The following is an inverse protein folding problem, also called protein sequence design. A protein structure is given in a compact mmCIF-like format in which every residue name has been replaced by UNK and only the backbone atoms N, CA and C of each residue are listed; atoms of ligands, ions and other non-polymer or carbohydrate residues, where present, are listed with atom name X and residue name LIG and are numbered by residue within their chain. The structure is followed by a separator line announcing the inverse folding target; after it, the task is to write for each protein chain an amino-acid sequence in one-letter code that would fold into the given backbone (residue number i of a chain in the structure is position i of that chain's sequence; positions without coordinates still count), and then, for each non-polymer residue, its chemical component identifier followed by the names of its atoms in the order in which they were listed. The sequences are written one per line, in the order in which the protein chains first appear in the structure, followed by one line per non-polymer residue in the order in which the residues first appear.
data_IF_845548090494
#
_entry.id   IF_845548090494
#
_cell.length_a   1.000
_cell.length_b   1.000
_cell.length_c   1.000
_cell.angle_alpha   90.00
_cell.angle_beta   90.00
_cell.angle_gamma   90.00
#
_symmetry.space_group_name_H-M   'P 1'
#
loop_
_entity.id
_entity.type
_entity.pdbx_description
1 polymer ?
#
# COMPACT_ATOMS: atom_id res chain seq x y z
N UNK A 1 0.77 -24.86 16.56
CA UNK A 1 1.54 -26.12 16.84
C UNK A 1 0.24 -26.90 17.90
N UNK A 2 0.03 -28.20 17.75
CA UNK A 2 0.06 -28.59 18.85
C UNK A 2 0.94 -29.86 19.47
N UNK A 3 1.18 -29.38 20.64
CA UNK A 3 2.29 -30.15 21.74
C UNK A 3 1.35 -31.57 22.01
N UNK A 4 2.21 -32.54 21.91
CA UNK A 4 1.29 -33.80 22.37
C UNK A 4 0.92 -34.10 23.37
N UNK A 5 -0.33 -34.12 24.60
CA UNK A 5 -0.01 -34.15 26.04
C UNK A 5 -0.69 -33.19 26.31
N UNK A 6 -1.12 -31.78 25.85
CA UNK A 6 -1.41 -30.76 26.11
C UNK A 6 -2.70 -30.14 25.26
N UNK A 7 -3.80 -30.15 26.22
CA UNK A 7 -4.70 -29.09 25.92
C UNK A 7 -5.25 -27.88 25.80
N UNK A 8 -4.21 -27.18 25.20
CA UNK A 8 -3.56 -25.82 25.03
C UNK A 8 -2.94 -25.66 23.73
N UNK A 9 -3.23 -25.16 23.01
CA UNK A 9 -2.24 -24.68 21.26
C UNK A 9 -1.36 -23.48 21.53
N UNK A 10 0.08 -23.88 21.50
CA UNK A 10 1.16 -23.22 21.48
C UNK A 10 0.77 -22.03 20.65
N UNK A 11 1.20 -21.06 21.18
CA UNK A 11 0.92 -19.42 20.00
C UNK A 11 2.43 -19.27 20.24
N UNK A 12 3.09 -19.53 18.76
CA UNK A 12 3.96 -18.87 18.22
C UNK A 12 3.87 -17.46 17.61
N UNK A 13 3.00 -16.79 17.46
CA UNK A 13 2.79 -16.19 16.14
C UNK A 13 3.57 -15.09 16.38
N UNK A 14 3.56 -14.50 17.86
CA UNK A 14 4.93 -13.64 18.24
C UNK A 14 5.86 -13.72 18.80
N UNK A 15 6.05 -14.85 18.64
CA UNK A 15 7.48 -15.53 19.12
C UNK A 15 8.92 -14.97 18.65
N UNK A 16 8.70 -14.05 17.68
CA UNK A 16 10.07 -13.77 17.22
C UNK A 16 10.27 -12.45 17.33
N UNK A 17 9.26 -11.16 17.59
CA UNK A 17 9.53 -9.59 17.73
C UNK A 17 8.18 -9.37 18.27
N UNK A 18 7.68 -10.49 18.71
CA UNK A 18 6.48 -9.26 19.50
C UNK A 18 4.94 -9.40 18.39
N UNK A 19 5.45 -9.02 17.16
CA UNK A 19 4.41 -9.05 16.25
C UNK A 19 3.40 -10.24 15.55
N UNK A 20 2.82 -9.50 14.85
CA UNK A 20 1.72 -11.04 14.27
C UNK A 20 2.35 -10.52 12.58
N UNK A 21 2.54 -11.90 12.42
CA UNK A 21 3.06 -12.19 10.68
C UNK A 21 1.78 -12.70 9.98
N UNK A 22 1.54 -11.84 9.19
CA UNK A 22 0.60 -12.41 8.01
C UNK A 22 1.15 -13.16 6.92
N UNK A 23 0.61 -14.35 6.09
CA UNK A 23 0.97 -15.47 4.95
C UNK A 23 0.20 -14.50 3.70
N UNK A 24 0.84 -15.03 2.80
CA UNK A 24 0.46 -14.12 1.53
C UNK A 24 -1.16 -14.80 1.00
N UNK A 25 -2.05 -14.07 0.80
CA UNK A 25 -3.25 -14.08 0.63
C UNK A 25 -3.35 -14.65 -0.79
N UNK A 26 -4.37 -15.42 -1.14
CA UNK A 26 -4.75 -16.19 -2.30
C UNK A 26 -5.73 -15.62 -2.65
N UNK A 27 -5.99 -15.21 -4.03
CA UNK A 27 -7.28 -14.61 -4.32
C UNK A 27 -7.62 -15.17 -5.87
N UNK A 28 -8.85 -15.95 -5.82
CA UNK A 28 -9.51 -16.47 -7.21
C UNK A 28 -10.81 -15.87 -7.46
N UNK A 29 -10.72 -15.36 -8.44
CA UNK A 29 -12.26 -15.25 -9.33
C UNK A 29 -12.55 -16.17 -10.49
N UNK A 30 -13.60 -16.95 -10.60
CA UNK A 30 -14.31 -17.52 -11.64
C UNK A 30 -14.93 -16.58 -12.53
N UNK A 31 -14.57 -16.76 -13.89
CA UNK A 31 -15.25 -16.02 -14.71
C UNK A 31 -16.11 -17.03 -15.53
N UNK A 32 -17.44 -16.86 -15.86
CA UNK A 32 -18.16 -17.50 -17.35
C UNK A 32 -17.82 -16.57 -18.65
N UNK A 33 -16.81 -17.57 -19.23
CA UNK A 33 -16.63 -16.87 -20.91
C UNK A 33 -18.23 -17.37 -21.81
N UNK A 34 -18.66 -16.56 -22.31
CA UNK A 34 -19.70 -16.84 -23.01
C UNK A 34 -19.56 -16.41 -24.63
N UNK A 35 -18.72 -16.05 -24.56
CA UNK A 35 -17.82 -15.17 -26.57
C UNK A 35 -17.95 -17.10 -26.78
N UNK A 36 -18.22 -16.63 -28.17
CA UNK A 36 -18.31 -17.91 -29.17
C UNK A 36 -17.01 -18.81 -29.53
N UNK A 37 -17.31 -19.79 -29.35
CA UNK A 37 -15.86 -20.63 -29.54
C UNK A 37 -14.77 -20.21 -30.33
N UNK A 38 -15.24 -19.91 -31.44
CA UNK A 38 -14.12 -19.36 -32.28
C UNK A 38 -13.07 -18.20 -31.66
N UNK A 39 -13.68 -17.51 -30.75
CA UNK A 39 -12.87 -16.34 -30.15
C UNK A 39 -11.80 -17.09 -29.14
N UNK A 40 -12.33 -18.23 -28.09
CA UNK A 40 -11.79 -18.59 -27.35
C UNK A 40 -10.00 -18.61 -26.95
N UNK A 41 -9.72 -19.19 -28.50
CA UNK A 41 -7.79 -19.13 -27.80
C UNK A 41 -7.51 -17.75 -28.27
N UNK A 42 -8.10 -16.54 -28.80
CA UNK A 42 -7.43 -15.62 -29.01
C UNK A 42 -7.73 -15.04 -27.46
N UNK A 43 -8.84 -15.33 -26.99
CA UNK A 43 -9.31 -14.73 -25.49
C UNK A 43 -8.41 -15.46 -24.51
N UNK A 44 -8.18 -16.74 -24.83
CA UNK A 44 -7.20 -17.21 -23.84
C UNK A 44 -5.74 -16.49 -24.02
N UNK A 45 -5.51 -16.68 -25.27
CA UNK A 45 -3.90 -16.05 -25.74
C UNK A 45 -3.60 -14.33 -24.91
N UNK A 46 -4.88 -13.89 -25.36
CA UNK A 46 -4.98 -12.25 -24.51
C UNK A 46 -4.55 -12.19 -22.84
N UNK A 47 -5.52 -12.77 -22.31
CA UNK A 47 -5.73 -13.09 -20.74
C UNK A 47 -4.06 -13.48 -20.08
N UNK A 48 -3.90 -14.66 -20.85
CA UNK A 48 -2.97 -15.24 -20.58
C UNK A 48 -1.29 -14.39 -20.74
N UNK A 49 -1.41 -13.05 -22.08
CA UNK A 49 -0.31 -12.64 -22.34
C UNK A 49 -0.24 -10.90 -20.96
N UNK A 50 -1.28 -11.17 -20.71
CA UNK A 50 -1.95 -10.07 -20.16
C UNK A 50 -1.64 -10.12 -18.36
N UNK A 51 -1.94 -11.33 -18.58
CA UNK A 51 -2.09 -11.72 -16.54
C UNK A 51 -0.50 -12.45 -15.91
N UNK A 52 -0.77 -13.69 -17.10
CA UNK A 52 0.01 -14.63 -16.27
C UNK A 52 1.53 -14.81 -16.18
N UNK A 53 1.72 -15.04 -14.93
CA UNK A 53 3.08 -14.77 -14.13
C UNK A 53 3.78 -13.86 -14.02
N UNK A 54 2.83 -12.45 -14.31
CA UNK A 54 3.28 -11.35 -13.83
C UNK A 54 2.79 -10.63 -12.30
N UNK A 55 3.69 -9.41 -11.81
CA UNK A 55 3.29 -8.76 -10.64
C UNK A 55 2.37 -7.66 -11.01
N UNK A 56 1.29 -7.40 -10.50
CA UNK A 56 0.01 -6.50 -10.83
C UNK A 56 -0.91 -6.46 -9.72
N UNK A 57 -1.44 -5.28 -9.71
CA UNK A 57 -2.17 -4.37 -8.78
C UNK A 57 -3.28 -4.87 -9.25
N UNK A 58 -4.73 -5.67 -8.37
CA UNK A 58 -6.12 -5.87 -8.58
C UNK A 58 -6.97 -4.62 -7.64
N UNK A 59 -7.56 -4.21 -8.45
CA UNK A 59 -8.52 -2.93 -7.79
C UNK A 59 -10.17 -3.95 -8.41
N UNK A 60 -10.80 -4.17 -6.72
CA UNK A 60 -12.15 -4.49 -7.45
C UNK A 60 -13.37 -3.71 -7.64
N UNK A 61 -14.06 -3.48 -8.06
CA UNK A 61 -15.25 -2.66 -8.50
C UNK A 61 -16.32 -2.01 -6.87
N UNK A 62 -16.16 -3.19 -6.02
CA UNK A 62 -16.71 -3.24 -4.84
C UNK A 62 -16.07 -2.33 -3.53
N UNK A 63 -14.52 -2.47 -3.71
CA UNK A 63 -13.45 -1.68 -3.05
C UNK A 63 -12.88 -0.70 -3.84
N UNK A 64 -13.19 -0.26 -4.61
CA UNK A 64 -12.38 1.05 -5.68
C UNK A 64 -11.29 1.88 -4.70
N UNK A 65 -10.94 1.66 -3.55
CA UNK A 65 -10.06 2.58 -2.73
C UNK A 65 -9.04 1.95 -2.58
N UNK A 66 -9.08 0.49 -3.08
CA UNK A 66 -7.90 -0.54 -2.78
C UNK A 66 -7.39 -1.66 -3.25
N UNK A 67 -6.33 -2.02 -3.32
CA UNK A 67 -5.86 -2.98 -4.53
C UNK A 67 -5.04 -3.60 -3.52
N UNK A 68 -5.56 -5.15 -4.31
CA UNK A 68 -4.47 -6.18 -4.17
C UNK A 68 -3.29 -5.81 -5.28
N UNK A 69 -2.06 -6.46 -4.42
CA UNK A 69 -0.44 -6.72 -5.64
C UNK A 69 0.11 -7.99 -5.16
N UNK A 70 0.14 -8.83 -6.34
CA UNK A 70 0.78 -9.98 -6.29
C UNK A 70 0.85 -10.61 -7.25
N UNK A 71 1.44 -11.76 -7.50
CA UNK A 71 1.91 -12.52 -8.60
C UNK A 71 0.59 -13.15 -8.84
N UNK A 72 -0.25 -13.14 -10.40
CA UNK A 72 -1.31 -13.23 -11.30
C UNK A 72 -1.28 -14.65 -12.09
N UNK A 73 -1.77 -15.82 -11.71
CA UNK A 73 -2.21 -16.61 -12.99
C UNK A 73 -3.43 -16.77 -13.47
N UNK A 74 -3.36 -17.45 -14.83
CA UNK A 74 -4.81 -17.55 -15.59
C UNK A 74 -4.90 -18.86 -15.61
N UNK A 75 -5.80 -19.91 -15.69
CA UNK A 75 -6.46 -21.09 -16.00
C UNK A 75 -7.96 -20.60 -17.00
N UNK A 76 -7.75 -21.30 -18.23
CA UNK A 76 -9.00 -20.95 -19.31
C UNK A 76 -9.07 -22.58 -19.24
N UNK A 77 -10.53 -22.89 -18.91
CA UNK A 77 -11.18 -24.46 -19.62
C UNK A 77 -12.31 -23.96 -20.39
N UNK A 78 -12.36 -24.86 -21.24
CA UNK A 78 -13.11 -24.89 -22.28
C UNK A 78 -13.90 -25.93 -21.93
N UNK A 79 -15.48 -25.68 -21.53
CA UNK A 79 -16.62 -26.97 -22.53
C UNK A 79 -17.73 -26.62 -23.10
N UNK A 80 -18.73 -27.61 -23.13
CA UNK A 80 -19.49 -27.73 -24.11
C UNK A 80 -20.02 -26.61 -25.06
N UNK A 81 -20.62 -25.65 -23.96
CA UNK A 81 -21.01 -24.55 -24.52
C UNK A 81 -20.57 -22.72 -23.65
N UNK A 82 -19.47 -22.54 -22.99
CA UNK A 82 -19.12 -22.19 -22.13
C UNK A 82 -17.65 -22.43 -22.14
N UNK A 83 -16.80 -21.15 -21.73
CA UNK A 83 -15.43 -21.43 -20.61
C UNK A 83 -15.71 -21.02 -19.67
N UNK A 84 -14.67 -21.50 -18.81
CA UNK A 84 -14.42 -21.16 -17.34
C UNK A 84 -12.96 -20.71 -17.25
N UNK A 85 -13.05 -19.11 -16.65
CA UNK A 85 -11.78 -18.50 -16.84
C UNK A 85 -11.48 -18.39 -15.18
N UNK A 86 -10.46 -18.98 -14.36
CA UNK A 86 -9.79 -18.85 -13.15
C UNK A 86 -8.93 -18.16 -13.13
N UNK A 87 -9.15 -16.99 -12.68
CA UNK A 87 -7.42 -15.83 -12.51
C UNK A 87 -7.52 -16.17 -10.71
N UNK A 88 -6.02 -16.47 -10.63
CA UNK A 88 -5.52 -16.83 -9.08
C UNK A 88 -4.46 -16.00 -8.74
N UNK A 89 -4.84 -14.97 -7.58
CA UNK A 89 -3.25 -14.30 -7.22
C UNK A 89 -2.95 -14.77 -5.83
N UNK A 90 -1.75 -14.95 -6.03
CA UNK A 90 -0.75 -15.14 -4.89
C UNK A 90 0.12 -13.05 -4.62
N UNK A 91 -1.38 -12.93 -3.54
CA UNK A 91 -1.01 -11.95 -3.10
C UNK A 91 -0.49 -11.42 -1.70
N UNK A 92 0.52 -10.11 -1.61
CA UNK A 92 0.78 -9.30 -0.25
C UNK A 92 -0.21 -9.90 0.62
N UNK A 93 -0.34 -9.74 1.68
CA UNK A 93 -1.27 -9.89 3.10
C UNK A 93 -2.37 -9.30 3.12
N UNK A 94 -1.71 -7.82 2.86
CA UNK A 94 -2.61 -6.56 2.95
C UNK A 94 -3.39 -6.21 1.50
N UNK A 95 -4.51 -5.37 1.84
CA UNK A 95 -4.16 -4.35 0.46
C UNK A 95 -4.06 -3.41 0.87
N UNK A 96 -3.90 -2.15 0.03
CA UNK A 96 -3.26 -1.07 0.08
C UNK A 96 -3.95 0.03 -0.58
N UNK A 97 -4.00 1.03 0.30
CA UNK A 97 -4.55 2.28 -0.59
C UNK A 97 -4.34 2.82 -1.96
N UNK A 98 -4.89 3.00 -2.76
CA UNK A 98 -4.77 3.70 -3.92
C UNK A 98 -4.53 4.94 -3.76
N UNK A 99 -4.60 5.39 -3.12
CA UNK A 99 -4.26 7.34 -2.63
C UNK A 99 -2.97 7.50 -1.45
N UNK A 100 -2.21 7.19 -2.06
CA UNK A 100 -0.66 7.63 -0.66
C UNK A 100 -0.56 9.20 -0.75
N UNK A 101 -1.49 9.64 -0.56
CA UNK A 101 -1.24 10.77 -0.27
C UNK A 101 -0.79 12.06 -1.13
N UNK A 102 -0.06 11.66 -2.08
CA UNK A 102 0.39 13.15 -3.67
C UNK A 102 -0.77 13.17 -4.54
N UNK A 103 -1.69 12.71 -4.57
CA UNK A 103 -3.01 12.37 -5.72
C UNK A 103 -3.78 13.30 -4.93
N UNK A 104 -4.74 13.76 -6.11
CA UNK A 104 -5.38 14.96 -6.62
C UNK A 104 -6.58 14.13 -6.69
N UNK A 105 -7.77 14.04 -5.35
CA UNK A 105 -8.96 12.90 -4.93
C UNK A 105 -10.06 13.72 -6.01
N UNK A 106 -10.95 13.42 -6.88
CA UNK A 106 -11.93 13.84 -7.16
C UNK A 106 -13.08 13.57 -6.13
N UNK A 107 -13.94 14.51 -5.73
CA UNK A 107 -15.31 14.40 -4.83
C UNK A 107 -16.37 13.50 -5.08
N UNK A 108 -16.46 13.09 -6.13
CA UNK A 108 -16.92 11.97 -6.66
C UNK A 108 -16.34 10.28 -6.67
N UNK A 109 -14.97 10.45 -6.38
CA UNK A 109 -14.38 9.19 -6.06
C UNK A 109 -14.53 9.36 -4.59
N UNK A 110 -14.96 9.45 -3.57
CA UNK A 110 -14.70 9.73 -2.36
C UNK A 110 -15.89 9.08 -1.60
N UNK A 111 -15.34 7.97 -0.95
CA UNK A 111 -16.36 7.17 -0.23
C UNK A 111 -16.06 7.38 1.36
N UNK A 112 -16.66 8.37 1.95
CA UNK A 112 -16.87 9.01 3.47
C UNK A 112 -16.59 8.22 4.27
N UNK A 113 -17.56 7.39 4.02
CA UNK A 113 -17.15 5.79 5.29
C UNK A 113 -16.22 4.95 5.45
N UNK A 114 -15.20 4.99 4.04
CA UNK A 114 -14.25 3.48 4.34
C UNK A 114 -13.10 4.40 3.65
N UNK A 115 -13.03 5.78 3.48
CA UNK A 115 -11.81 6.02 2.67
C UNK A 115 -11.12 6.68 3.47
N UNK A 116 -9.50 6.44 4.10
CA UNK A 116 -8.96 7.75 4.56
C UNK A 116 -8.49 8.45 3.77
N UNK A 117 -8.66 9.92 4.02
CA UNK A 117 -8.13 11.43 3.14
C UNK A 117 -7.17 11.28 3.74
N UNK A 118 -5.95 11.67 3.26
CA UNK A 118 -4.86 12.14 3.00
C UNK A 118 -4.33 12.98 2.54
N UNK A 119 -3.88 14.48 2.56
CA UNK A 119 -3.28 15.51 1.78
C UNK A 119 -1.97 16.15 2.50
N UNK A 120 -1.04 15.05 1.47
CA UNK A 120 0.76 15.20 2.04
C UNK A 120 1.22 16.23 1.13
N UNK A 121 0.64 16.97 0.73
CA UNK A 121 1.47 17.23 -1.08
C UNK A 121 1.27 18.81 -0.56
N UNK A 122 2.82 19.13 -0.75
CA UNK A 122 2.95 20.55 -0.63
C UNK A 122 3.12 21.09 0.59
N UNK A 123 3.23 20.43 1.28
CA UNK A 123 2.97 20.73 3.29
C UNK A 123 4.12 21.96 3.36
N UNK A 124 3.20 23.27 3.27
CA UNK A 124 4.25 24.82 3.62
C UNK A 124 4.67 24.59 4.65
N UNK A 125 6.40 24.80 4.61
CA UNK A 125 6.93 25.00 5.90
C UNK A 125 7.23 26.31 6.27
N UNK A 126 6.97 27.62 6.92
CA UNK A 126 7.14 28.69 6.70
C UNK A 126 8.93 28.58 7.49
N UNK A 127 9.50 30.28 7.57
CA UNK A 127 10.76 29.72 7.98
C UNK A 127 10.46 29.46 9.84
N UNK A 128 11.78 28.99 10.35
CA UNK A 128 11.75 28.51 11.48
C UNK A 128 10.48 28.51 12.48
N UNK A 129 9.57 27.84 11.47
CA UNK A 129 8.15 27.66 11.98
C UNK A 129 7.95 25.93 12.46
N UNK A 130 8.13 25.14 13.58
CA UNK A 130 7.73 24.06 13.33
C UNK A 130 6.12 23.33 12.39
N UNK A 131 6.19 22.41 12.08
CA UNK A 131 4.64 22.12 11.28
C UNK A 131 4.77 20.49 11.44
N UNK A 132 3.84 20.51 12.50
CA UNK A 132 3.14 18.65 12.71
C UNK A 132 2.39 18.51 11.81
N UNK A 133 3.06 17.03 11.43
CA UNK A 133 1.98 16.40 10.22
C UNK A 133 1.95 14.90 11.35
N UNK A 134 0.37 14.18 11.20
CA UNK A 134 0.21 13.15 11.46
C UNK A 134 0.49 12.06 10.68
N UNK A 135 0.85 10.73 10.83
CA UNK A 135 0.29 9.75 9.76
C UNK A 135 -0.40 9.07 10.53
N UNK A 136 -0.93 8.50 9.46
CA UNK A 136 -1.75 7.40 10.76
C UNK A 136 -1.54 6.23 10.18
N UNK A 137 -0.99 5.27 11.19
CA UNK A 137 -0.35 4.16 11.53
C UNK A 137 -1.31 3.12 9.88
N UNK A 138 -0.75 2.28 9.30
CA UNK A 138 -1.25 0.83 9.00
C UNK A 138 -1.18 -0.39 9.45
N UNK A 139 -1.75 -1.30 9.94
CA UNK A 139 -2.10 -2.54 10.19
C UNK A 139 -0.08 -2.93 9.74
N UNK A 140 0.60 -3.05 9.43
CA UNK A 140 1.45 -3.41 9.14
C UNK A 140 3.00 -1.64 9.27
N UNK A 141 4.00 -2.14 9.58
CA UNK A 141 5.09 -1.52 9.08
C UNK A 141 4.80 -0.90 7.87
N UNK A 142 4.96 0.34 7.90
CA UNK A 142 5.31 0.89 6.29
C UNK A 142 6.22 1.89 6.09
N UNK A 143 6.68 1.89 5.16
CA UNK A 143 8.06 2.91 4.83
C UNK A 143 7.63 4.33 4.46
N UNK A 144 8.01 5.59 4.58
CA UNK A 144 7.57 6.60 4.28
C UNK A 144 8.76 7.06 3.66
N UNK A 145 8.44 7.98 2.87
CA UNK A 145 9.02 8.87 1.04
C UNK A 145 8.41 10.41 1.53
N UNK A 146 9.95 11.19 1.16
CA UNK A 146 9.69 12.74 1.44
C UNK A 146 10.40 12.83 0.22
N UNK A 147 9.91 14.37 -0.48
CA UNK A 147 10.02 15.42 -1.50
C UNK A 147 10.12 16.34 -1.25
N UNK A 148 11.28 17.17 -1.32
CA UNK A 148 11.63 18.83 -0.88
C UNK A 148 11.21 19.36 -2.07
N UNK A 149 10.46 21.03 -2.13
CA UNK A 149 9.99 21.76 -2.63
C UNK A 149 11.67 22.27 -3.24
N UNK A 150 11.17 23.11 -4.62
CA UNK A 150 12.83 23.94 -4.41
C UNK A 150 13.19 24.99 -3.56
N UNK A 151 14.01 24.43 -2.50
CA UNK A 151 14.46 25.65 -1.73
C UNK A 151 16.16 25.13 -1.41
N UNK A 152 16.44 25.99 -0.80
CA UNK A 152 18.33 26.06 -0.19
C UNK A 152 17.71 26.17 0.92
N UNK A 153 17.06 26.28 1.97
CA UNK A 153 16.30 25.93 2.65
C UNK A 153 17.58 24.37 3.77
N UNK A 154 17.45 24.42 5.18
CA UNK A 154 17.94 23.45 5.61
C UNK A 154 16.39 22.76 6.52
N UNK A 155 15.97 21.49 5.88
CA UNK A 155 15.00 20.97 6.65
C UNK A 155 15.15 20.32 7.57
N UNK A 156 14.74 20.36 8.76
CA UNK A 156 15.08 19.35 9.57
C UNK A 156 13.52 18.58 10.34
N UNK A 157 13.77 17.15 10.64
CA UNK A 157 12.77 16.74 11.01
C UNK A 157 12.89 15.84 12.44
N UNK A 158 11.64 15.49 13.19
CA UNK A 158 11.51 14.93 14.58
C UNK A 158 10.64 14.24 14.46
N UNK A 159 10.78 13.25 14.98
CA UNK A 159 9.80 12.06 15.26
C UNK A 159 9.12 11.66 16.76
N UNK A 160 7.81 12.21 16.37
CA UNK A 160 7.17 11.90 17.97
C UNK A 160 7.88 13.08 19.12
N UNK A 161 8.49 14.07 18.33
CA UNK A 161 9.23 14.89 19.41
C UNK A 161 10.41 14.77 19.94
N UNK A 162 11.16 13.69 19.26
CA UNK A 162 12.93 13.09 19.17
C UNK A 162 13.11 13.73 17.92
N UNK A 163 14.23 14.23 17.77
CA UNK A 163 15.38 14.76 16.87
C UNK A 163 15.40 13.17 16.22
N UNK A 164 15.38 13.28 14.61
CA UNK A 164 15.55 12.31 13.96
C UNK A 164 16.65 12.48 12.72
N UNK A 165 16.85 13.77 12.11
CA UNK A 165 17.70 14.40 10.96
C UNK A 165 17.41 15.30 10.70
N UNK A 166 17.97 15.45 8.90
CA UNK A 166 17.96 16.16 8.38
C UNK A 166 17.40 15.72 6.93
N UNK A 167 16.51 16.43 5.76
CA UNK A 167 16.42 16.18 4.77
C UNK A 167 17.41 16.24 4.01
N UNK A 168 18.08 15.66 3.16
CA UNK A 168 18.65 15.74 2.28
C UNK A 168 18.35 16.77 0.99
N UNK A 169 19.16 18.12 1.03
CA UNK A 169 18.77 19.15 -0.22
C UNK A 169 18.51 18.41 -1.85
N UNK A 170 17.55 18.15 -1.95
CA UNK A 170 17.30 17.21 -3.71
C UNK A 170 15.83 17.45 -3.89
N UNK A 171 15.35 17.46 -4.41
CA UNK A 171 13.94 17.30 -4.89
C UNK A 171 13.62 15.82 -5.43
N UNK A 172 14.25 15.10 -5.40
CA UNK A 172 14.48 13.73 -5.55
C UNK A 172 13.38 12.72 -4.45
N UNK A 173 12.73 11.83 -4.79
CA UNK A 173 12.17 11.49 -3.83
C UNK A 173 13.08 10.63 -2.44
N UNK A 174 13.07 10.58 -0.98
CA UNK A 174 14.10 10.33 -0.17
C UNK A 174 13.35 9.37 0.47
N UNK A 175 13.95 8.06 1.11
CA UNK A 175 13.46 7.03 2.12
C UNK A 175 14.93 7.40 2.99
N UNK A 176 14.35 7.30 3.95
CA UNK A 176 15.11 7.52 5.62
C UNK A 176 15.00 5.95 6.14
N UNK A 177 16.73 5.33 6.31
CA UNK A 177 16.46 4.33 6.83
C UNK A 177 16.03 4.39 8.36
N UNK A 178 15.28 3.49 8.67
CA UNK A 178 15.29 3.14 9.71
C UNK A 178 13.66 4.18 10.12
N UNK A 179 13.25 4.71 9.37
CA UNK A 179 12.18 6.03 9.70
C UNK A 179 10.82 4.58 8.85
N UNK A 180 10.49 4.02 9.47
CA UNK A 180 9.16 3.36 9.32
C UNK A 180 7.98 3.49 10.14
N UNK A 181 6.73 3.78 9.64
CA UNK A 181 5.53 4.04 10.62
C UNK A 181 4.88 2.31 11.30
N UNK A 182 5.80 1.95 12.57
CA UNK A 182 5.25 0.92 13.33
C UNK A 182 3.83 0.46 12.72
N UNK A 183 3.20 -0.43 13.40
CA UNK A 183 1.97 -1.22 13.19
C UNK A 183 0.97 -0.56 14.28
N UNK A 184 0.16 -0.11 13.65
CA UNK A 184 -0.92 0.47 13.52
C UNK A 184 -1.32 1.75 14.79
N UNK A 185 0.08 1.96 14.53
CA UNK A 185 0.48 3.21 15.42
C UNK A 185 0.41 4.69 14.92
N UNK A 186 -0.20 5.81 15.16
CA UNK A 186 0.08 7.00 14.81
C UNK A 186 1.48 7.97 15.08
N UNK A 187 2.03 8.46 13.74
CA UNK A 187 3.65 9.35 14.09
C UNK A 187 3.18 10.53 14.04
N UNK A 188 3.81 11.27 14.50
CA UNK A 188 3.85 12.65 14.38
C UNK A 188 5.02 13.20 13.86
N UNK A 189 5.31 13.75 13.06
CA UNK A 189 6.27 14.18 11.85
C UNK A 189 6.20 15.82 11.98
N UNK A 190 7.69 16.29 12.82
CA UNK A 190 7.44 18.02 13.14
C UNK A 190 8.45 18.02 12.48
N UNK A 191 8.18 19.21 11.14
CA UNK A 191 9.42 19.91 10.78
C UNK A 191 10.11 21.32 10.49
N UNK A 192 10.74 21.72 10.36
CA UNK A 192 11.31 23.26 10.83
C UNK A 192 12.40 23.59 9.69
N UNK A 193 12.03 24.46 8.92
CA UNK A 193 12.79 24.76 7.85
C UNK A 193 13.81 25.64 8.48
N UNK A 194 14.69 26.31 8.18
CA UNK A 194 15.93 27.40 8.30
C UNK A 194 15.35 28.48 7.03
N UNK A 195 14.31 28.33 6.03
CA UNK A 195 13.83 29.53 5.43
C UNK A 195 12.77 29.09 4.75
N UNK A 196 11.67 29.59 4.32
CA UNK A 196 10.30 29.06 3.42
C UNK A 196 10.64 27.98 2.53
N UNK A 197 9.80 26.79 2.94
CA UNK A 197 10.12 25.59 2.32
C UNK A 197 8.64 25.10 1.94
N UNK A 198 8.99 23.82 1.22
CA UNK A 198 7.45 23.14 1.08
C UNK A 198 7.86 21.56 1.58
N UNK A 199 7.11 20.67 1.65
CA UNK A 199 7.44 19.03 1.72
C UNK A 199 6.22 18.24 1.38
N UNK A 200 6.24 17.26 0.42
CA UNK A 200 5.20 16.30 0.27
C UNK A 200 6.09 15.19 0.73
N UNK A 201 4.79 14.42 1.12
CA UNK A 201 4.94 12.84 1.96
C UNK A 201 4.14 11.72 1.18
N UNK A 202 4.63 10.98 0.86
CA UNK A 202 4.22 9.72 0.19
C UNK A 202 4.34 8.13 1.21
N UNK A 203 3.27 7.96 1.24
CA UNK A 203 2.94 7.17 1.96
C UNK A 203 1.70 5.85 2.15
N UNK A 204 1.89 5.01 2.08
CA UNK A 204 1.00 3.65 1.52
C UNK A 204 0.22 3.54 2.53
N UNK A 205 -1.21 3.57 3.03
CA UNK A 205 -2.05 3.09 3.81
C UNK A 205 -2.47 1.50 3.23
N UNK A 206 -1.71 0.44 4.53
CA UNK A 206 -2.60 -0.88 4.29
C UNK A 206 -3.48 -1.35 5.41
N UNK A 207 -4.34 -2.22 4.56
CA UNK A 207 -5.39 -2.91 5.68
C UNK A 207 -5.64 -4.98 5.24
N UNK A 208 -5.57 -4.98 6.55
CA UNK A 208 -5.92 -6.52 5.77
C UNK A 208 -7.46 -7.11 5.60
#
# INVERSE_FOLDING_TARGET
MQIPGSDTLLNLTTSLDGKVHYKKRTITMELLCTAPKKLWKVLQSRLHNALEGKWLQCVFDDDPSWYWEGLWHVKFVPERLSATVTITGSCNPYKYNVYDGTQDIRWDDINFETDILRDYRSIALPADTPVDVVIYGAPHTAAVYFQRGESKANVSFQVNKTAAGTLAKTTEWQYLEGLDIPDGENVTLTFTATAASSITIKYLGASL
#
